data_IF_465778542178
#
_entry.id   IF_465778542178
#
_cell.length_a   1.000
_cell.length_b   1.000
_cell.length_c   1.000
_cell.angle_alpha   90.00
_cell.angle_beta   90.00
_cell.angle_gamma   90.00
#
_symmetry.space_group_name_H-M   'P 1'
#
loop_
_entity.id
_entity.type
_entity.pdbx_description
1 polymer ?
#
# COMPACT_ATOMS: atom_id res chain seq x y z
N UNK A 1 -0.45 -0.33 -31.58
CA UNK A 1 1.03 -0.06 -32.58
C UNK A 1 0.80 1.29 -32.40
N UNK A 2 2.38 1.92 -32.21
CA UNK A 2 2.29 3.33 -31.71
C UNK A 2 3.44 3.55 -30.15
N UNK A 3 4.36 2.76 -30.13
CA UNK A 3 5.11 2.53 -29.34
C UNK A 3 6.42 3.28 -29.83
N UNK A 4 5.77 4.61 -27.96
CA UNK A 4 7.13 5.58 -28.26
C UNK A 4 8.45 4.55 -27.74
N UNK A 5 9.48 4.36 -28.73
CA UNK A 5 10.66 3.76 -28.46
C UNK A 5 11.24 5.38 -28.33
N UNK A 6 12.07 5.39 -27.08
CA UNK A 6 13.38 6.20 -27.01
C UNK A 6 14.15 6.45 -28.04
N UNK A 7 14.51 7.30 -28.19
CA UNK A 7 15.81 7.95 -29.38
C UNK A 7 16.55 6.39 -30.18
N UNK A 8 15.85 6.42 -31.07
CA UNK A 8 16.59 5.59 -32.09
C UNK A 8 18.16 5.18 -31.89
N UNK A 9 18.87 6.34 -31.52
CA UNK A 9 20.31 6.58 -31.57
C UNK A 9 20.79 7.44 -30.54
N UNK A 10 21.57 6.62 -30.10
CA UNK A 10 22.07 7.43 -28.65
C UNK A 10 21.97 9.18 -28.85
N UNK A 11 21.72 9.63 -27.58
CA UNK A 11 21.83 11.45 -27.48
C UNK A 11 22.77 11.72 -26.65
N UNK A 12 23.97 12.47 -27.35
CA UNK A 12 24.81 13.35 -26.98
C UNK A 12 24.31 14.01 -25.29
N UNK A 13 24.84 13.88 -24.13
CA UNK A 13 24.48 14.84 -23.29
C UNK A 13 25.62 16.09 -22.93
N UNK A 14 26.25 16.25 -24.13
CA UNK A 14 26.72 17.30 -24.26
C UNK A 14 25.73 18.66 -24.17
N UNK A 15 26.37 19.87 -23.88
CA UNK A 15 25.63 21.02 -23.50
C UNK A 15 24.11 20.68 -23.36
N UNK A 16 24.00 19.92 -22.16
CA UNK A 16 22.59 19.37 -21.69
C UNK A 16 22.75 19.87 -20.24
N UNK A 17 21.39 20.73 -19.99
CA UNK A 17 21.15 21.12 -18.31
C UNK A 17 20.34 20.56 -17.62
N UNK A 18 20.75 19.65 -16.55
CA UNK A 18 19.66 19.09 -15.67
C UNK A 18 19.37 19.74 -14.05
N UNK A 19 17.80 20.10 -14.47
CA UNK A 19 17.80 20.80 -12.70
C UNK A 19 17.46 19.79 -11.99
N UNK A 20 17.69 19.35 -10.71
CA UNK A 20 17.21 18.83 -9.95
C UNK A 20 16.56 19.44 -8.83
N UNK A 21 15.17 19.00 -8.59
CA UNK A 21 14.14 19.93 -7.85
C UNK A 21 13.58 18.95 -6.73
N UNK A 22 14.61 18.84 -5.80
CA UNK A 22 14.42 17.88 -4.92
C UNK A 22 14.67 18.77 -3.18
N UNK A 23 13.66 18.38 -2.07
CA UNK A 23 13.71 19.11 -0.94
C UNK A 23 15.22 18.62 0.05
N UNK A 24 16.46 18.18 -1.10
CA UNK A 24 17.60 18.00 -0.15
C UNK A 24 18.80 18.67 -0.45
N UNK A 25 19.83 18.25 0.54
CA UNK A 25 20.67 19.09 0.11
C UNK A 25 21.57 18.44 -1.48
N UNK A 26 22.08 19.43 -1.74
CA UNK A 26 23.04 18.78 -2.84
C UNK A 26 23.95 17.90 -2.71
N UNK A 27 24.11 16.90 -3.36
CA UNK A 27 24.93 15.80 -3.28
C UNK A 27 26.08 15.97 -4.16
N UNK A 28 27.00 16.85 -3.61
CA UNK A 28 28.35 16.99 -4.26
C UNK A 28 28.94 16.16 -5.10
N UNK A 29 28.80 14.79 -4.57
CA UNK A 29 29.98 14.05 -4.73
C UNK A 29 29.24 13.13 -5.72
N UNK A 30 27.93 12.96 -5.69
CA UNK A 30 27.41 12.68 -6.88
C UNK A 30 27.12 13.33 -8.39
N UNK A 31 27.35 15.17 -8.05
CA UNK A 31 27.06 16.00 -9.37
C UNK A 31 28.28 15.60 -9.89
N UNK A 32 29.47 16.02 -8.97
CA UNK A 32 30.71 15.72 -9.72
C UNK A 32 31.32 13.95 -10.27
N UNK A 33 30.48 13.12 -9.80
CA UNK A 33 30.60 11.91 -10.45
C UNK A 33 29.51 11.86 -11.44
N UNK A 34 28.56 12.71 -11.72
CA UNK A 34 27.65 12.65 -13.54
C UNK A 34 28.55 13.31 -14.26
N UNK A 35 28.78 14.58 -13.70
CA UNK A 35 29.50 15.75 -14.82
C UNK A 35 31.10 15.09 -15.14
N UNK A 36 31.44 14.19 -14.36
CA UNK A 36 32.66 13.49 -14.79
C UNK A 36 32.12 12.59 -15.63
N UNK A 37 31.30 11.41 -15.30
CA UNK A 37 30.17 10.26 -16.19
C UNK A 37 30.44 11.15 -17.98
N UNK A 38 29.44 12.32 -17.21
CA UNK A 38 28.95 12.87 -19.11
C UNK A 38 29.55 14.10 -19.09
N UNK A 39 30.73 14.36 -19.86
CA UNK A 39 31.19 15.67 -20.85
C UNK A 39 30.40 16.47 -21.08
N UNK A 40 30.17 17.71 -20.56
CA UNK A 40 29.39 18.94 -20.89
C UNK A 40 27.79 19.04 -20.60
N UNK A 41 27.66 17.42 -19.71
CA UNK A 41 26.12 18.24 -18.84
C UNK A 41 26.26 18.59 -17.38
N UNK A 42 25.67 19.85 -17.43
CA UNK A 42 25.40 20.87 -16.50
C UNK A 42 24.08 20.57 -15.19
N UNK A 43 24.59 20.26 -14.32
CA UNK A 43 23.42 19.92 -12.82
C UNK A 43 23.62 21.37 -12.36
N UNK A 44 22.48 21.32 -12.29
CA UNK A 44 21.61 22.34 -10.91
C UNK A 44 20.92 22.03 -10.19
N UNK A 45 21.29 22.17 -8.87
CA UNK A 45 20.61 21.48 -8.24
C UNK A 45 20.12 23.16 -7.22
N UNK A 46 19.03 22.70 -6.87
CA UNK A 46 17.99 23.87 -6.13
C UNK A 46 18.04 23.35 -4.69
N UNK A 47 18.78 25.14 -4.05
CA UNK A 47 18.24 24.75 -2.53
C UNK A 47 17.40 24.19 -1.73
N UNK A 48 18.12 23.82 -0.84
CA UNK A 48 17.28 22.89 0.06
C UNK A 48 16.59 23.89 1.21
N UNK A 49 17.05 25.04 1.50
CA UNK A 49 16.05 25.93 2.39
C UNK A 49 15.03 27.13 1.51
N UNK A 50 15.44 27.20 0.10
CA UNK A 50 14.61 27.21 -0.80
C UNK A 50 13.03 26.34 -0.76
N UNK A 51 13.20 25.11 -0.59
CA UNK A 51 12.01 24.41 -0.63
C UNK A 51 11.23 24.39 0.66
N UNK A 52 12.16 24.53 1.73
CA UNK A 52 11.35 25.05 3.29
C UNK A 52 10.61 25.96 3.19
N UNK A 53 11.20 27.44 2.45
CA UNK A 53 10.80 28.36 2.75
C UNK A 53 9.41 28.97 2.13
N UNK A 54 9.69 27.83 0.78
CA UNK A 54 8.02 28.51 -0.12
C UNK A 54 6.93 27.76 0.18
N UNK A 55 7.13 26.51 1.18
CA UNK A 55 6.13 26.06 1.19
C UNK A 55 5.32 25.41 -0.15
N UNK A 56 6.16 25.33 -1.51
CA UNK A 56 5.93 24.41 -2.24
C UNK A 56 4.15 23.72 -2.57
N UNK A 57 4.71 22.65 -1.64
CA UNK A 57 3.62 21.40 -1.49
C UNK A 57 2.13 22.19 -1.10
N UNK A 58 1.87 23.30 -0.71
CA UNK A 58 0.60 23.87 -0.57
C UNK A 58 0.22 25.41 -1.65
N UNK A 59 2.04 25.56 -2.13
CA UNK A 59 1.09 26.44 -3.58
C UNK A 59 0.79 26.22 -4.69
N UNK A 60 1.12 24.25 -5.00
CA UNK A 60 0.64 23.59 -5.51
C UNK A 60 1.73 24.14 -7.41
N UNK A 61 2.53 24.96 -7.26
CA UNK A 61 3.72 25.21 -8.80
C UNK A 61 4.93 25.80 -7.84
N UNK A 62 6.18 24.84 -8.31
CA UNK A 62 7.07 25.26 -8.43
C UNK A 62 8.10 26.23 -9.08
N UNK A 63 7.79 27.16 -7.71
CA UNK A 63 8.11 29.00 -8.88
C UNK A 63 9.96 29.30 -8.36
N UNK A 64 10.80 28.81 -9.04
CA UNK A 64 11.74 28.81 -9.05
C UNK A 64 12.45 30.38 -9.05
N UNK A 65 13.51 30.81 -8.42
CA UNK A 65 14.01 32.08 -8.57
C UNK A 65 14.16 32.30 -10.41
N UNK A 66 14.41 33.63 -10.86
CA UNK A 66 14.86 34.04 -12.33
C UNK A 66 16.07 33.55 -12.72
N UNK A 67 15.94 32.89 -13.81
CA UNK A 67 17.22 32.73 -14.70
C UNK A 67 17.53 31.26 -14.76
N UNK A 68 17.19 30.14 -13.14
CA UNK A 68 17.46 28.85 -13.00
C UNK A 68 17.10 28.15 -14.24
N UNK A 69 16.24 28.36 -14.61
CA UNK A 69 15.60 27.67 -15.78
C UNK A 69 16.20 27.71 -17.13
N UNK A 70 17.34 29.14 -17.04
CA UNK A 70 17.80 28.95 -18.24
C UNK A 70 19.06 28.09 -18.72
N UNK A 71 18.17 27.74 -20.31
CA UNK A 71 18.35 26.54 -21.04
C UNK A 71 18.57 25.31 -20.41
N UNK A 72 17.92 24.97 -19.32
CA UNK A 72 17.10 23.95 -19.01
C UNK A 72 16.35 22.96 -19.87
N UNK A 73 17.30 21.82 -19.94
CA UNK A 73 16.06 20.64 -20.86
C UNK A 73 16.08 19.46 -20.68
N UNK A 74 16.56 19.30 -19.06
CA UNK A 74 16.29 18.27 -18.49
C UNK A 74 15.62 18.20 -17.01
N UNK A 75 14.64 17.45 -16.49
CA UNK A 75 14.13 18.31 -14.89
C UNK A 75 13.82 16.75 -13.97
N UNK A 76 14.01 16.62 -13.12
CA UNK A 76 13.92 16.06 -12.13
C UNK A 76 13.43 16.82 -10.44
N UNK A 77 11.75 16.12 -10.65
CA UNK A 77 10.78 16.88 -9.91
C UNK A 77 9.64 16.51 -9.22
N UNK A 78 8.77 16.73 -8.06
CA UNK A 78 7.75 16.48 -8.03
C UNK A 78 6.60 17.07 -8.34
N UNK A 79 6.86 18.82 -8.09
CA UNK A 79 5.93 19.64 -8.18
C UNK A 79 6.30 19.86 -9.92
N UNK A 80 5.45 20.48 -10.91
CA UNK A 80 5.44 20.98 -12.03
C UNK A 80 5.78 22.30 -11.89
N UNK A 81 6.85 22.63 -12.46
CA UNK A 81 7.28 23.76 -12.50
C UNK A 81 6.35 24.37 -13.34
N UNK A 82 6.40 26.08 -13.93
CA UNK A 82 5.13 26.45 -15.10
C UNK A 82 5.53 26.20 -16.41
N UNK A 83 4.75 25.80 -16.95
CA UNK A 83 4.96 25.94 -18.82
C UNK A 83 5.83 27.03 -19.37
N UNK A 84 5.97 27.95 -19.28
CA UNK A 84 6.51 29.31 -19.37
C UNK A 84 8.54 28.94 -19.64
N UNK A 85 8.46 28.27 -18.52
CA UNK A 85 10.02 27.86 -17.88
C UNK A 85 10.27 27.03 -18.32
N UNK A 86 9.98 26.35 -18.97
CA UNK A 86 10.17 24.65 -19.33
C UNK A 86 10.03 24.07 -20.85
N UNK A 87 10.17 25.93 -21.74
CA UNK A 87 10.32 25.51 -23.34
C UNK A 87 11.34 24.90 -23.85
N UNK A 88 12.33 24.60 -23.66
CA UNK A 88 13.26 23.42 -24.00
C UNK A 88 13.65 22.54 -23.55
N UNK A 89 12.53 21.86 -22.21
CA UNK A 89 12.64 20.58 -21.73
C UNK A 89 12.29 19.41 -22.39
N UNK A 90 12.74 18.31 -22.61
CA UNK A 90 12.99 17.24 -23.70
C UNK A 90 12.59 16.39 -22.69
N UNK A 91 12.82 15.99 -21.45
CA UNK A 91 12.94 15.31 -20.19
C UNK A 91 12.80 15.02 -18.81
N UNK A 92 11.60 14.19 -18.41
CA UNK A 92 11.06 14.86 -17.37
C UNK A 92 11.54 13.91 -16.52
N UNK A 93 11.90 13.32 -14.81
CA UNK A 93 12.24 12.66 -14.24
C UNK A 93 11.11 12.67 -12.98
N UNK A 94 10.18 11.95 -12.68
CA UNK A 94 9.27 12.14 -11.92
C UNK A 94 10.10 11.43 -10.18
N UNK A 95 9.76 12.18 -9.46
CA UNK A 95 10.11 11.63 -8.39
C UNK A 95 9.20 11.10 -7.24
N UNK A 96 8.01 10.65 -8.33
CA UNK A 96 6.75 9.78 -7.27
C UNK A 96 6.36 9.00 -8.75
N UNK A 97 5.64 7.76 -7.99
CA UNK A 97 5.30 6.86 -8.84
C UNK A 97 4.32 6.99 -9.54
N UNK A 98 3.61 7.77 -8.99
CA UNK A 98 2.20 8.42 -10.29
C UNK A 98 2.69 9.70 -10.37
N UNK A 99 1.99 9.56 -11.76
CA UNK A 99 2.26 11.32 -12.65
C UNK A 99 1.04 12.52 -11.90
N UNK A 100 0.06 12.40 -10.89
CA UNK A 100 -1.58 12.90 -11.13
C UNK A 100 -1.52 14.29 -10.75
N UNK A 101 -0.11 15.14 -10.69
CA UNK A 101 0.10 16.46 -10.52
C UNK A 101 0.21 17.00 -11.70
N UNK A 102 0.92 16.33 -12.77
CA UNK A 102 1.41 16.24 -13.76
C UNK A 102 0.63 16.55 -15.44
N UNK A 103 -0.50 15.89 -14.93
CA UNK A 103 -1.65 15.00 -16.60
C UNK A 103 -2.41 15.95 -16.85
N UNK A 104 -2.84 17.35 -16.65
CA UNK A 104 -3.03 18.30 -17.04
C UNK A 104 -1.86 19.62 -17.67
N UNK A 105 -0.82 19.02 -17.20
CA UNK A 105 0.39 20.12 -17.40
C UNK A 105 0.72 20.32 -19.12
N UNK A 106 1.16 21.30 -19.43
CA UNK A 106 1.27 21.57 -20.89
C UNK A 106 2.22 20.83 -21.59
N UNK A 107 3.48 20.90 -20.47
CA UNK A 107 4.81 19.90 -20.97
C UNK A 107 4.20 18.66 -20.87
N UNK A 108 3.30 18.16 -19.99
CA UNK A 108 3.12 16.34 -20.47
C UNK A 108 2.13 15.98 -21.29
N UNK A 109 1.19 17.15 -21.88
CA UNK A 109 0.76 16.83 -23.11
C UNK A 109 1.91 16.89 -24.39
N UNK A 110 2.85 17.38 -24.27
CA UNK A 110 3.85 17.82 -25.63
C UNK A 110 4.42 15.79 -25.77
N UNK A 111 4.25 15.40 -26.85
CA UNK A 111 4.36 14.28 -27.28
C UNK A 111 5.86 14.27 -27.24
N UNK A 112 6.70 14.70 -27.43
CA UNK A 112 8.13 15.06 -27.62
C UNK A 112 8.93 15.07 -26.41
N UNK A 113 8.54 15.17 -25.70
CA UNK A 113 8.84 15.33 -23.62
C UNK A 113 8.71 14.06 -23.29
N UNK A 114 9.96 13.81 -22.95
CA UNK A 114 9.75 12.04 -22.29
C UNK A 114 9.73 12.38 -20.94
N UNK A 115 8.36 11.23 -19.86
CA UNK A 115 8.71 11.59 -18.71
C UNK A 115 8.61 9.98 -18.10
N UNK A 116 9.45 10.04 -17.24
CA UNK A 116 9.73 9.02 -16.55
C UNK A 116 9.37 8.61 -15.40
N UNK A 117 9.31 7.73 -14.56
CA UNK A 117 8.21 7.62 -12.92
C UNK A 117 9.26 7.05 -12.31
N UNK A 118 9.11 7.64 -10.93
CA UNK A 118 9.94 6.63 -9.85
C UNK A 118 9.54 5.28 -9.43
N UNK A 119 8.49 4.65 -10.26
CA UNK A 119 7.71 3.58 -9.96
C UNK A 119 9.12 2.60 -9.64
N UNK A 120 9.13 1.57 -8.28
CA UNK A 120 9.32 0.44 -7.75
C UNK A 120 10.41 1.26 -6.93
N UNK A 121 10.84 1.97 -6.57
CA UNK A 121 11.43 3.02 -5.30
C UNK A 121 11.00 2.34 -3.88
N UNK A 122 9.55 2.28 -4.01
CA UNK A 122 8.57 2.05 -2.63
C UNK A 122 8.59 0.71 -2.54
N UNK A 123 8.28 -0.55 -3.39
CA UNK A 123 8.22 -1.44 -3.16
C UNK A 123 8.85 -2.24 -1.74
N UNK A 124 9.45 -2.24 -1.18
CA UNK A 124 10.33 -3.14 -0.36
C UNK A 124 9.60 -2.16 1.05
N UNK A 125 9.36 -0.91 1.18
CA UNK A 125 9.14 -0.27 2.51
C UNK A 125 7.29 -0.55 2.58
N UNK A 126 6.42 -0.47 1.61
CA UNK A 126 5.38 -0.72 1.35
C UNK A 126 4.64 -2.38 1.60
N UNK A 127 5.78 -2.88 1.28
CA UNK A 127 5.39 -4.52 1.34
C UNK A 127 5.40 -4.94 2.86
N UNK A 128 6.76 -4.49 3.56
CA UNK A 128 6.85 -4.40 4.82
C UNK A 128 5.37 -3.79 5.65
N UNK A 129 5.04 -3.06 5.22
CA UNK A 129 3.79 -2.14 5.56
C UNK A 129 2.42 -3.79 5.28
N UNK A 130 2.52 -3.94 4.32
CA UNK A 130 1.32 -4.63 3.89
C UNK A 130 1.11 -6.01 4.86
N UNK A 131 2.66 -6.50 4.60
CA UNK A 131 2.68 -7.92 5.96
C UNK A 131 2.05 -7.78 7.11
N UNK A 132 3.53 -6.50 7.45
CA UNK A 132 3.32 -6.35 9.00
C UNK A 132 1.58 -6.19 9.22
N UNK A 133 0.88 -5.16 8.32
CA UNK A 133 -0.62 -5.21 9.08
C UNK A 133 -1.32 -6.53 9.10
N UNK A 134 -0.72 -7.59 8.08
CA UNK A 134 -1.54 -8.69 8.01
C UNK A 134 -1.12 -9.67 9.11
N UNK A 135 0.01 -9.54 9.85
CA UNK A 135 0.42 -10.17 11.32
C UNK A 135 -0.01 -9.80 12.26
N UNK A 136 0.06 -8.14 12.51
CA UNK A 136 -0.71 -7.46 13.52
C UNK A 136 -2.73 -7.97 13.31
N UNK A 137 -3.25 -8.35 12.33
CA UNK A 137 -4.31 -8.95 12.14
C UNK A 137 -4.69 -10.06 12.71
N UNK A 138 -3.51 -11.00 12.05
CA UNK A 138 -3.61 -12.61 12.67
C UNK A 138 -3.49 -12.60 13.95
N UNK A 139 -2.72 -11.69 14.34
CA UNK A 139 -2.19 -11.86 15.80
C UNK A 139 -2.79 -11.26 16.80
N UNK A 140 -3.81 -10.23 16.02
CA UNK A 140 -4.64 -9.46 17.37
C UNK A 140 -3.82 -8.21 17.99
N UNK A 141 -2.89 -8.49 17.56
CA UNK A 141 -1.61 -7.40 18.06
C UNK A 141 -1.77 -5.62 18.33
N UNK A 142 -3.33 -5.26 17.77
CA UNK A 142 -4.20 -4.24 18.35
C UNK A 142 -4.67 -4.38 19.53
N UNK A 143 -5.32 -5.18 19.68
CA UNK A 143 -5.97 -6.20 20.72
C UNK A 143 -4.79 -6.24 22.22
N UNK A 144 -4.50 -6.67 21.91
CA UNK A 144 -3.16 -7.29 22.76
C UNK A 144 -2.64 -5.74 23.26
N UNK A 145 -2.67 -4.52 22.09
CA UNK A 145 -1.49 -3.21 22.67
C UNK A 145 -3.20 -2.66 23.62
N UNK A 146 -4.59 -2.73 23.44
CA UNK A 146 -5.55 -2.13 23.98
C UNK A 146 -5.27 -2.42 25.15
N UNK A 147 -4.87 -4.35 25.84
CA UNK A 147 -5.14 -4.74 26.78
C UNK A 147 -3.67 -4.48 27.87
N UNK A 148 -2.82 -4.18 26.92
CA UNK A 148 -1.69 -3.24 28.06
C UNK A 148 -1.89 -2.54 28.01
N UNK A 149 -2.69 -1.25 27.27
CA UNK A 149 -2.66 -0.23 28.18
C UNK A 149 -3.84 -0.21 29.33
N UNK A 150 -4.39 -1.04 29.46
CA UNK A 150 -5.55 -1.41 30.30
C UNK A 150 -4.72 -2.39 31.60
N UNK A 151 -3.56 -2.35 31.51
CA UNK A 151 -2.50 -3.68 32.22
C UNK A 151 -3.57 -4.63 32.43
N UNK A 152 -4.37 -5.45 31.32
CA UNK A 152 -5.05 -6.72 31.70
C UNK A 152 -4.39 -7.74 30.97
N UNK A 153 -4.34 -8.69 31.48
CA UNK A 153 -3.49 -10.13 31.09
C UNK A 153 -5.06 -10.86 30.78
N UNK A 154 -5.16 -11.18 29.72
CA UNK A 154 -6.18 -11.59 29.01
C UNK A 154 -5.89 -13.18 28.61
N UNK A 155 -6.76 -13.88 28.86
CA UNK A 155 -6.99 -15.78 29.12
C UNK A 155 -7.16 -15.96 27.46
N UNK A 156 -6.66 -17.11 27.29
CA UNK A 156 -6.45 -17.01 25.42
C UNK A 156 -7.97 -17.74 24.86
N UNK A 157 -9.01 -17.80 25.57
CA UNK A 157 -10.49 -17.88 24.93
C UNK A 157 -10.80 -16.56 24.91
N UNK A 158 -10.16 -15.31 25.46
CA UNK A 158 -10.55 -14.15 24.57
C UNK A 158 -10.12 -13.83 23.12
N UNK A 159 -9.39 -14.99 22.30
CA UNK A 159 -8.47 -14.85 21.33
C UNK A 159 -9.25 -15.58 20.31
N UNK A 160 -9.41 -15.22 19.06
CA UNK A 160 -9.68 -15.93 18.04
C UNK A 160 -8.37 -16.74 17.88
N UNK A 161 -8.65 -17.89 17.35
CA UNK A 161 -7.34 -18.90 16.62
C UNK A 161 -6.46 -18.05 15.41
N UNK A 162 -5.24 -18.04 15.52
CA UNK A 162 -4.58 -17.81 14.21
C UNK A 162 -4.55 -18.52 13.76
N UNK A 163 -4.41 -18.85 12.42
CA UNK A 163 -4.34 -19.20 11.19
C UNK A 163 -3.10 -18.79 10.73
N UNK A 164 -2.14 -20.20 10.31
CA UNK A 164 -0.64 -20.01 9.75
C UNK A 164 -0.93 -19.62 8.25
N UNK A 165 -0.05 -18.70 7.91
CA UNK A 165 0.14 -18.29 6.52
C UNK A 165 0.41 -18.87 5.44
N UNK A 166 0.71 -20.52 5.45
CA UNK A 166 1.41 -21.32 4.81
C UNK A 166 -0.21 -21.78 4.03
N UNK A 167 -0.15 -22.13 2.83
CA UNK A 167 -1.35 -22.42 2.68
C UNK A 167 -2.74 -20.97 2.18
N UNK A 168 -2.73 -20.02 2.64
CA UNK A 168 -3.36 -19.21 2.37
C UNK A 168 -3.17 -18.23 1.21
N UNK A 169 -4.32 -17.61 0.81
CA UNK A 169 -4.52 -17.33 -0.37
C UNK A 169 -4.51 -15.54 -0.34
N UNK A 170 -3.34 -14.85 -1.25
CA UNK A 170 -3.18 -13.26 -1.16
C UNK A 170 -3.85 -13.06 -2.76
N UNK A 171 -4.93 -12.43 -2.44
CA UNK A 171 -5.15 -11.76 -4.50
C UNK A 171 -4.25 -10.32 -4.41
N UNK A 172 -3.57 -9.98 -5.48
CA UNK A 172 -2.76 -8.82 -5.38
C UNK A 172 -3.52 -8.01 -6.71
N UNK A 173 -4.47 -7.23 -6.52
CA UNK A 173 -5.45 -6.31 -7.43
C UNK A 173 -4.09 -5.33 -8.09
N UNK A 174 -3.16 -5.74 -8.64
CA UNK A 174 -2.45 -4.47 -9.63
C UNK A 174 -1.12 -5.01 -9.43
N UNK A 175 -0.35 -5.91 -10.15
CA UNK A 175 1.02 -6.55 -10.28
C UNK A 175 2.30 -5.81 -10.92
N UNK A 176 1.97 -4.86 -10.08
CA UNK A 176 3.05 -3.74 -10.72
C UNK A 176 3.98 -3.62 -9.78
N UNK A 177 4.88 -3.30 -9.78
CA UNK A 177 6.49 -2.82 -8.85
C UNK A 177 5.49 -3.87 -7.36
N UNK A 178 5.27 -3.31 -6.28
CA UNK A 178 4.31 -3.26 -4.84
C UNK A 178 3.86 -4.55 -4.92
N UNK A 179 3.04 -4.62 -5.86
CA UNK A 179 2.49 -5.95 -5.52
C UNK A 179 3.58 -7.52 -6.10
N UNK A 180 4.31 -7.26 -7.04
CA UNK A 180 4.95 -8.23 -7.02
C UNK A 180 6.22 -8.21 -5.60
N UNK A 181 6.65 -7.27 -5.10
CA UNK A 181 7.26 -7.27 -3.74
C UNK A 181 6.40 -8.44 -2.54
N UNK A 182 5.25 -7.48 -2.75
CA UNK A 182 4.01 -8.06 -1.68
C UNK A 182 3.87 -9.89 -2.04
N UNK A 183 4.07 -10.03 -3.12
CA UNK A 183 3.40 -11.48 -3.16
C UNK A 183 5.05 -12.50 -3.35
N UNK A 184 6.09 -11.81 -3.27
CA UNK A 184 7.42 -12.33 -2.69
C UNK A 184 7.57 -13.07 -1.27
N UNK A 185 7.20 -11.54 -0.51
CA UNK A 185 7.06 -11.84 0.54
C UNK A 185 5.83 -12.98 1.18
N UNK A 186 4.96 -12.51 0.71
CA UNK A 186 3.93 -13.76 1.70
C UNK A 186 4.29 -14.89 0.42
N UNK A 187 4.55 -15.17 -0.36
CA UNK A 187 5.20 -16.66 -1.25
C UNK A 187 6.26 -17.30 0.07
N UNK A 188 7.46 -16.05 0.19
CA UNK A 188 8.01 -16.73 1.56
C UNK A 188 7.57 -17.11 2.79
N UNK A 189 6.66 -16.76 2.99
CA UNK A 189 5.60 -17.29 4.36
C UNK A 189 4.34 -18.35 3.61
N UNK A 190 4.53 -18.74 2.45
CA UNK A 190 4.03 -20.19 1.78
C UNK A 190 2.35 -20.09 1.76
N UNK A 191 2.37 -19.03 1.74
CA UNK A 191 1.10 -17.87 0.70
C UNK A 191 0.77 -18.70 -0.63
N UNK A 192 -0.13 -18.65 -1.19
CA UNK A 192 -0.47 -18.70 -2.71
C UNK A 192 -0.86 -17.50 -3.21
N UNK A 193 -0.13 -16.77 -4.43
CA UNK A 193 -0.19 -15.69 -5.08
C UNK A 193 -1.38 -15.89 -5.97
N UNK A 194 -2.45 -15.23 -5.98
CA UNK A 194 -3.09 -14.98 -6.95
C UNK A 194 -3.05 -13.45 -7.65
N UNK A 195 -2.68 -13.33 -8.86
CA UNK A 195 -2.19 -12.00 -9.64
C UNK A 195 -3.04 -11.14 -10.15
N UNK A 196 -3.81 -9.82 -10.28
CA UNK A 196 -4.59 -9.49 -11.50
C UNK A 196 -3.84 -8.52 -12.07
N UNK A 197 -3.69 -8.33 -13.25
CA UNK A 197 -3.40 -7.21 -14.28
C UNK A 197 -4.34 -6.67 -15.22
N UNK A 198 -4.03 -5.38 -15.22
CA UNK A 198 -5.40 -4.64 -16.71
C UNK A 198 -4.73 -5.73 -18.16
N UNK A 199 -4.08 -6.15 -18.52
CA UNK A 199 -3.81 -7.08 -19.87
C UNK A 199 -3.44 -8.49 -19.41
N UNK A 200 -3.78 -9.02 -20.39
CA UNK A 200 -3.80 -10.55 -20.15
C UNK A 200 -2.11 -10.67 -20.24
N UNK A 201 -1.60 -11.64 -19.39
CA UNK A 201 -0.25 -12.31 -18.89
C UNK A 201 -0.03 -13.77 -19.41
N UNK A 202 -0.37 -14.24 -20.45
CA UNK A 202 -0.32 -16.14 -20.90
C UNK A 202 0.64 -16.23 -21.23
N UNK A 203 1.84 -15.70 -21.40
CA UNK A 203 3.26 -16.18 -21.47
C UNK A 203 4.56 -15.22 -20.71
N UNK A 204 5.43 -16.27 -20.31
CA UNK A 204 6.83 -15.98 -19.83
C UNK A 204 7.03 -14.70 -19.93
N UNK A 205 7.15 -14.24 -21.18
CA UNK A 205 7.30 -12.62 -21.70
C UNK A 205 6.43 -12.04 -21.47
N UNK A 206 5.63 -12.30 -21.65
CA UNK A 206 4.55 -11.16 -20.99
C UNK A 206 4.10 -11.05 -19.72
N UNK A 207 4.85 -12.08 -18.66
CA UNK A 207 4.72 -11.67 -17.11
C UNK A 207 6.24 -11.12 -16.81
N UNK A 208 7.05 -10.98 -17.65
CA UNK A 208 7.97 -9.85 -17.18
C UNK A 208 7.57 -8.57 -16.63
N UNK A 209 8.50 -8.26 -16.00
CA UNK A 209 8.83 -6.38 -15.55
C UNK A 209 9.98 -6.16 -15.23
N UNK A 210 10.29 -5.22 -16.49
CA UNK A 210 11.43 -4.37 -16.72
C UNK A 210 11.84 -3.38 -16.76
N UNK A 211 10.56 -2.89 -15.57
CA UNK A 211 10.56 -1.52 -14.71
C UNK A 211 11.59 -1.52 -13.00
N UNK A 212 12.20 -0.77 -12.76
CA UNK A 212 13.03 -0.84 -11.36
C UNK A 212 12.49 -0.91 -10.86
N UNK A 213 13.36 -2.26 -9.73
CA UNK A 213 13.56 -2.69 -8.90
C UNK A 213 14.70 -2.95 -7.93
N UNK A 214 14.32 -2.92 -7.06
CA UNK A 214 15.63 -3.08 -5.70
C UNK A 214 16.28 -4.75 -6.24
N UNK A 215 17.58 -4.77 -6.25
CA UNK A 215 18.01 -6.22 -6.26
C UNK A 215 17.49 -7.15 -5.32
N UNK A 216 17.33 -8.45 -5.64
CA UNK A 216 17.17 -9.33 -5.04
C UNK A 216 15.32 -9.13 -4.11
N UNK A 217 14.56 -7.89 -4.73
CA UNK A 217 13.00 -7.93 -4.74
C UNK A 217 12.56 -8.09 -5.54
N UNK A 218 10.86 -8.02 -5.56
CA UNK A 218 10.06 -8.21 -6.51
C UNK A 218 9.86 -9.42 -7.03
N UNK A 219 9.45 -9.50 -8.23
CA UNK A 219 9.45 -10.41 -9.21
C UNK A 219 9.87 -10.75 -10.93
N UNK A 220 10.79 -10.11 -11.12
CA UNK A 220 10.80 -9.93 -12.51
C UNK A 220 10.49 -10.67 -13.27
N UNK A 221 10.70 -11.74 -13.17
CA UNK A 221 10.09 -12.94 -13.89
C UNK A 221 8.83 -13.54 -14.32
N UNK A 222 8.02 -12.67 -12.98
CA UNK A 222 6.73 -13.64 -13.06
C UNK A 222 6.38 -14.78 -12.81
N UNK A 223 7.14 -15.16 -11.88
CA UNK A 223 7.24 -16.52 -11.67
C UNK A 223 6.46 -16.91 -10.04
N UNK A 224 6.00 -15.72 -9.79
CA UNK A 224 5.47 -16.44 -8.14
C UNK A 224 4.12 -16.68 -8.57
N UNK A 225 3.29 -15.96 -9.07
CA UNK A 225 1.81 -16.05 -9.33
C UNK A 225 1.46 -17.87 -9.24
N UNK A 226 0.65 -18.14 -9.04
CA UNK A 226 -0.57 -19.45 -9.41
C UNK A 226 -1.37 -19.24 -10.07
N UNK A 227 -1.67 -18.43 -10.67
CA UNK A 227 -2.79 -18.08 -11.04
C UNK A 227 -2.82 -16.07 -11.28
N UNK A 228 -3.43 -16.23 -13.22
CA UNK A 228 -3.27 -14.93 -13.55
C UNK A 228 -4.88 -14.40 -13.59
N UNK A 229 -5.18 -13.47 -13.41
CA UNK A 229 -6.36 -12.68 -13.72
C UNK A 229 -6.15 -12.03 -14.48
N UNK A 230 -7.08 -11.52 -15.50
CA UNK A 230 -6.94 -9.88 -16.00
C UNK A 230 -8.36 -9.22 -16.90
N UNK A 231 -8.45 -7.71 -16.68
CA UNK A 231 -9.42 -7.42 -17.64
C UNK A 231 -9.77 -6.26 -17.27
N UNK A 232 -10.46 -5.13 -18.02
CA UNK A 232 -11.16 -4.19 -17.48
C UNK A 232 -12.08 -4.02 -17.28
N UNK A 233 -12.57 -3.53 -16.18
CA UNK A 233 -14.14 -3.25 -15.85
C UNK A 233 -14.57 -4.21 -14.64
N UNK A 234 -15.64 -4.31 -14.24
CA UNK A 234 -16.42 -4.53 -13.06
C UNK A 234 -15.62 -6.13 -13.21
N UNK A 235 -16.58 -7.21 -13.83
CA UNK A 235 -16.58 -8.36 -14.39
C UNK A 235 -15.21 -8.74 -14.12
N UNK A 236 -14.47 -8.47 -15.25
CA UNK A 236 -13.32 -9.03 -14.62
C UNK A 236 -12.62 -8.81 -13.06
N UNK A 237 -12.98 -7.98 -12.43
CA UNK A 237 -12.18 -8.33 -10.94
C UNK A 237 -13.40 -8.58 -10.05
N UNK A 238 -14.24 -8.76 -10.51
CA UNK A 238 -15.50 -9.82 -9.91
C UNK A 238 -15.35 -11.37 -9.80
N UNK A 239 -14.74 -11.94 -11.36
CA UNK A 239 -14.18 -13.34 -11.22
C UNK A 239 -13.18 -13.49 -10.64
N UNK A 240 -11.94 -12.27 -10.35
CA UNK A 240 -10.74 -12.18 -9.43
C UNK A 240 -11.26 -12.31 -8.04
N UNK A 241 -12.04 -11.38 -7.36
CA UNK A 241 -12.72 -11.55 -5.86
C UNK A 241 -13.32 -12.92 -5.64
N UNK A 242 -13.81 -13.85 -6.52
CA UNK A 242 -14.65 -14.76 -6.30
C UNK A 242 -13.39 -15.96 -5.69
N UNK A 243 -12.10 -15.67 -5.80
CA UNK A 243 -11.33 -16.70 -5.68
C UNK A 243 -10.35 -17.09 -4.21
N UNK A 244 -11.51 -16.90 -3.45
CA UNK A 244 -11.71 -17.17 -1.95
C UNK A 244 -10.34 -16.61 -1.26
N UNK A 245 -9.92 -15.86 -1.43
CA UNK A 245 -8.99 -14.59 -0.74
C UNK A 245 -8.99 -14.42 0.58
N UNK A 246 -8.21 -14.78 1.33
CA UNK A 246 -7.74 -14.45 2.72
C UNK A 246 -7.04 -13.25 2.69
N UNK A 247 -6.53 -12.62 2.06
CA UNK A 247 -5.86 -11.33 1.89
C UNK A 247 -6.14 -10.31 0.48
N UNK A 248 -6.55 -9.80 0.47
CA UNK A 248 -6.66 -8.86 -0.89
C UNK A 248 -5.38 -7.56 -0.32
N UNK A 249 -4.61 -7.50 -1.53
CA UNK A 249 -3.77 -6.21 -1.58
C UNK A 249 -3.96 -5.25 -2.81
N UNK A 250 -4.48 -3.94 -2.65
CA UNK A 250 -5.13 -3.36 -3.30
C UNK A 250 -4.15 -2.39 -3.49
N UNK A 251 -3.10 -2.71 -5.35
CA UNK A 251 -2.22 -2.05 -5.31
C UNK A 251 -2.09 -1.21 -7.32
N UNK A 252 -3.11 -1.02 -7.86
CA UNK A 252 -3.86 -0.39 -8.80
C UNK A 252 -3.78 1.12 -8.95
N UNK A 253 -3.32 1.96 -9.80
CA UNK A 253 -3.04 3.71 -9.69
C UNK A 253 -5.05 4.05 -9.98
N UNK A 254 -4.42 5.07 -9.60
CA UNK A 254 -6.31 5.76 -9.33
C UNK A 254 -6.73 6.53 -10.89
N UNK A 255 -7.25 5.60 -11.43
CA UNK A 255 -7.93 6.34 -12.77
C UNK A 255 -9.47 6.00 -13.05
N UNK A 256 -9.63 7.21 -13.99
CA UNK A 256 -11.55 7.02 -14.45
C UNK A 256 -11.83 5.70 -14.24
N UNK A 257 -11.32 4.69 -14.64
CA UNK A 257 -11.30 3.09 -14.67
C UNK A 257 -11.03 2.16 -13.33
N UNK A 258 -10.37 2.68 -12.13
CA UNK A 258 -10.13 2.17 -10.73
C UNK A 258 -10.50 2.91 -9.99
N UNK A 259 -11.19 4.28 -10.50
CA UNK A 259 -12.07 4.91 -9.01
C UNK A 259 -13.40 4.46 -8.40
N UNK A 260 -13.56 3.56 -7.48
CA UNK A 260 -15.12 3.20 -7.10
C UNK A 260 -14.79 1.64 -7.23
N UNK A 261 -13.43 1.16 -7.89
CA UNK A 261 -13.15 -0.52 -8.56
C UNK A 261 -14.13 -0.87 -7.59
N UNK A 262 -14.01 -1.18 -5.86
CA UNK A 262 -14.11 -2.17 -5.26
C UNK A 262 -15.54 -0.93 -4.08
N UNK A 263 -16.98 -1.61 -4.40
CA UNK A 263 -18.07 -0.87 -3.81
C UNK A 263 -18.95 -2.69 -3.26
N UNK A 264 -19.69 -2.15 -3.00
CA UNK A 264 -21.00 -3.36 -2.37
C UNK A 264 -21.10 -4.33 -2.98
N UNK A 265 -21.03 -4.41 -4.02
CA UNK A 265 -20.88 -5.51 -5.23
C UNK A 265 -19.62 -6.64 -4.65
N UNK A 266 -18.86 -5.84 -4.68
CA UNK A 266 -17.49 -6.48 -4.87
C UNK A 266 -17.11 -7.01 -3.13
N UNK A 267 -17.74 -6.34 -2.32
CA UNK A 267 -17.82 -6.67 -0.69
C UNK A 267 -18.73 -7.72 -0.74
N UNK A 268 -19.75 -7.89 -1.68
CA UNK A 268 -20.71 -9.17 -0.73
C UNK A 268 -20.12 -10.19 -1.91
N UNK A 269 -19.13 -10.13 -3.04
CA UNK A 269 -18.63 -11.86 -3.56
C UNK A 269 -17.85 -11.20 -2.65
N UNK A 270 -17.06 -11.28 -1.75
CA UNK A 270 -15.93 -11.54 -0.72
C UNK A 270 -16.42 -12.39 0.27
N UNK A 271 -17.73 -11.71 0.67
CA UNK A 271 -18.86 -11.87 1.41
C UNK A 271 -19.03 -14.07 1.11
N UNK A 272 -19.21 -14.18 0.21
CA UNK A 272 -19.54 -15.40 -0.49
C UNK A 272 -18.53 -16.21 -0.35
N UNK A 273 -17.01 -15.83 -0.47
CA UNK A 273 -16.35 -16.42 -0.98
C UNK A 273 -15.50 -17.97 -1.02
N UNK A 274 -16.55 -18.81 0.70
CA UNK A 274 -16.43 -19.79 1.25
C UNK A 274 -17.43 -20.82 0.76
N UNK A 275 -17.10 -21.49 -0.38
CA UNK A 275 -18.01 -22.90 -0.77
C UNK A 275 -16.63 -23.97 -0.27
N UNK A 276 -14.98 -23.77 -0.03
CA UNK A 276 -14.43 -24.47 -0.03
C UNK A 276 -14.20 -25.83 0.56
N UNK A 277 -14.34 -27.13 0.68
CA UNK A 277 -13.74 -28.15 1.72
C UNK A 277 -12.37 -27.99 1.25
N UNK A 278 -11.38 -27.44 1.11
CA UNK A 278 -9.95 -27.12 0.66
C UNK A 278 -9.50 -27.24 2.30
N UNK A 279 -9.79 -28.41 2.79
CA UNK A 279 -8.91 -29.29 3.71
C UNK A 279 -9.35 -30.44 4.42
N UNK A 280 -9.70 -30.95 3.11
CA UNK A 280 -9.61 -32.65 3.03
C UNK A 280 -8.12 -33.24 2.77
N UNK A 281 -7.28 -33.46 3.72
CA UNK A 281 -6.38 -34.38 3.38
C UNK A 281 -6.71 -35.71 2.64
N UNK A 282 -5.56 -35.38 1.52
CA UNK A 282 -5.89 -36.94 0.44
C UNK A 282 -5.84 -37.78 1.66
N UNK A 283 -6.46 -38.33 2.26
CA UNK A 283 -6.28 -40.11 2.34
C UNK A 283 -6.02 -40.95 1.14
N UNK A 284 -4.14 -41.23 1.48
CA UNK A 284 -3.70 -42.07 0.68
C UNK A 284 -4.64 -43.08 0.92
N UNK A 285 -4.65 -43.90 0.26
CA UNK A 285 -5.25 -45.75 0.43
C UNK A 285 -4.30 -46.13 1.34
N UNK A 286 -4.31 -46.55 2.42
CA UNK A 286 -3.04 -47.89 3.19
C UNK A 286 -4.12 -48.26 4.11
N UNK A 287 -4.40 -49.30 3.86
CA UNK A 287 -4.83 -50.37 4.60
C UNK A 287 -4.04 -50.98 5.95
N UNK A 288 -4.94 -50.80 7.18
CA UNK A 288 -5.13 -51.97 7.96
C UNK A 288 -6.18 -51.57 9.35
N UNK A 289 -6.34 -52.09 10.02
CA UNK A 289 -7.83 -51.97 10.71
C UNK A 289 -8.33 -51.84 12.46
N UNK A 290 -9.62 -51.72 12.53
CA UNK A 290 -10.43 -51.81 14.03
C UNK A 290 -9.31 -51.27 14.89
N UNK A 291 -10.38 -50.10 15.93
CA UNK A 291 -10.29 -49.68 16.97
C UNK A 291 -11.79 -48.84 17.70
N UNK A 292 -12.91 -49.52 17.85
CA UNK A 292 -13.57 -48.97 18.85
C UNK A 292 -13.49 -48.44 19.55
N UNK A 293 -13.66 -46.95 20.41
CA UNK A 293 -14.14 -47.04 21.58
C UNK A 293 -15.29 -46.04 21.81
N UNK A 294 -16.13 -46.08 22.98
CA UNK A 294 -17.49 -45.23 23.62
C UNK A 294 -16.97 -44.12 23.90
N UNK A 295 -17.56 -42.71 24.08
CA UNK A 295 -18.08 -42.09 25.21
C UNK A 295 -17.84 -41.27 25.50
N UNK A 296 -19.00 -40.14 25.56
CA UNK A 296 -19.38 -39.38 27.34
C UNK A 296 -19.45 -38.07 27.19
N UNK A 297 -21.04 -37.29 27.15
CA UNK A 297 -21.19 -36.38 27.68
C UNK A 297 -20.13 -35.31 28.59
N UNK A 298 -19.94 -33.66 28.99
CA UNK A 298 -19.66 -32.82 29.41
C UNK A 298 -20.31 -31.61 28.57
N UNK A 299 -21.26 -31.41 29.36
CA UNK A 299 -22.70 -30.73 29.43
C UNK A 299 -21.47 -28.74 29.91
N UNK A 300 -21.72 -27.81 28.76
CA UNK A 300 -21.05 -26.54 28.65
C UNK A 300 -21.63 -25.49 28.40
N UNK A 301 -22.32 -25.05 29.41
CA UNK A 301 -23.37 -23.54 29.35
C UNK A 301 -22.36 -22.48 28.43
N UNK A 302 -22.88 -22.20 27.34
CA UNK A 302 -22.14 -20.69 26.87
C UNK A 302 -23.09 -19.50 26.35
N UNK A 303 -23.41 -18.99 27.51
CA UNK A 303 -23.65 -17.35 27.07
C UNK A 303 -23.06 -16.52 25.90
N UNK A 304 -24.03 -16.49 24.71
CA UNK A 304 -23.22 -15.05 23.61
C UNK A 304 -22.93 -13.83 24.33
N UNK A 305 -21.69 -13.57 24.17
CA UNK A 305 -21.13 -12.23 24.12
C UNK A 305 -21.08 -11.81 23.17
N UNK A 306 -21.88 -10.84 22.44
CA UNK A 306 -22.12 -9.81 21.94
C UNK A 306 -21.21 -8.68 22.71
N UNK A 307 -20.01 -7.94 22.17
CA UNK A 307 -19.16 -7.39 23.01
C UNK A 307 -18.93 -6.33 21.67
N UNK A 308 -20.26 -5.29 22.00
CA UNK A 308 -20.47 -3.93 20.96
C UNK A 308 -19.36 -2.92 21.22
N UNK A 309 -19.32 -2.10 20.22
CA UNK A 309 -18.47 -0.78 20.09
C UNK A 309 -18.59 0.46 21.34
N UNK A 310 -17.64 0.23 21.47
CA UNK A 310 -17.79 1.35 22.55
C UNK A 310 -17.33 2.78 22.29
N UNK A 311 -17.96 3.75 22.12
CA UNK A 311 -17.19 5.17 21.67
C UNK A 311 -16.56 5.37 23.39
N UNK A 312 -15.11 5.46 22.82
CA UNK A 312 -14.20 6.28 23.50
C UNK A 312 -14.25 7.76 23.06
N UNK A 313 -15.23 8.68 23.55
CA UNK A 313 -14.76 9.50 23.86
C UNK A 313 -14.04 10.22 25.00
N UNK A 314 -12.06 10.58 24.15
CA UNK A 314 -11.19 11.17 24.51
C UNK A 314 -10.79 12.37 24.27
N UNK A 315 -11.23 13.41 24.73
CA UNK A 315 -10.79 15.02 24.09
C UNK A 315 -9.35 15.01 24.44
N UNK A 316 -8.49 14.85 23.67
CA UNK A 316 -7.18 15.29 23.39
C UNK A 316 -7.31 16.88 22.63
N UNK A 317 -6.15 17.30 23.61
CA UNK A 317 -6.02 18.81 23.28
C UNK A 317 -5.36 19.46 21.55
N UNK A 318 -5.75 20.32 21.05
CA UNK A 318 -5.44 20.83 19.89
C UNK A 318 -3.53 20.76 19.60
N UNK A 319 -3.21 20.46 18.51
CA UNK A 319 -2.21 20.90 17.70
C UNK A 319 -2.21 20.56 16.47
N UNK A 320 -2.33 21.72 16.01
CA UNK A 320 -2.24 22.10 14.40
C UNK A 320 -0.54 21.86 14.35
N UNK A 321 0.18 20.96 13.50
CA UNK A 321 1.65 21.04 13.11
C UNK A 321 1.66 20.09 11.96
N UNK A 322 1.94 20.73 10.82
CA UNK A 322 2.39 20.11 9.67
C UNK A 322 3.58 19.50 9.81
N UNK A 323 3.43 18.30 9.13
CA UNK A 323 4.59 17.64 9.02
C UNK A 323 5.79 17.78 8.39
N UNK A 324 6.87 18.46 9.07
CA UNK A 324 8.47 18.65 8.53
C UNK A 324 8.84 17.57 8.90
N UNK A 325 9.80 16.53 7.82
CA UNK A 325 10.90 15.90 8.60
C UNK A 325 12.17 16.20 8.70
N UNK A 326 12.71 15.79 10.02
CA UNK A 326 14.02 15.69 9.96
C UNK A 326 14.51 16.79 11.24
N UNK A 327 14.79 15.32 12.20
CA UNK A 327 15.52 16.48 13.56
C UNK A 327 16.13 15.01 13.78
N UNK A 328 17.44 14.62 13.94
CA UNK A 328 18.32 13.44 14.72
C UNK A 328 18.91 14.07 16.19
N UNK A 329 18.78 13.22 17.09
CA UNK A 329 19.85 13.32 18.10
C UNK A 329 18.79 14.38 19.78
N UNK A 330 19.31 13.65 21.08
CA UNK A 330 19.34 14.49 21.98
C UNK A 330 18.28 13.56 23.47
N UNK A 331 18.91 13.09 24.18
CA UNK A 331 18.98 12.89 25.33
C UNK A 331 18.83 14.21 26.31
N UNK A 332 17.56 13.95 27.18
CA UNK A 332 18.19 14.39 28.38
C UNK A 332 16.99 13.70 29.58
N UNK A 333 17.50 13.51 30.87
CA UNK A 333 16.57 13.47 32.33
C UNK A 333 16.16 14.33 32.22
N UNK A 334 14.63 13.90 33.53
CA UNK A 334 13.97 14.90 33.81
C UNK A 334 13.22 14.37 34.93
N UNK A 335 13.37 14.17 35.90
CA UNK A 335 12.57 13.48 37.30
C UNK A 335 11.42 14.52 37.77
N UNK A 336 10.02 14.01 38.55
CA UNK A 336 9.56 14.35 39.54
C UNK A 336 7.98 14.40 39.81
N UNK A 337 7.51 13.74 40.60
CA UNK A 337 6.37 14.56 41.25
C UNK A 337 5.06 13.69 41.21
N UNK A 338 4.49 12.79 41.83
CA UNK A 338 4.01 12.77 43.18
C UNK A 338 2.31 12.48 42.95
N UNK A 339 1.67 11.44 43.27
CA UNK A 339 0.40 11.51 44.13
C UNK A 339 -1.15 12.04 43.69
N UNK A 340 -1.70 11.04 43.79
CA UNK A 340 -3.50 11.29 43.69
C UNK A 340 -4.28 10.31 43.76
N UNK A 341 -4.26 9.79 45.11
CA UNK A 341 -4.81 8.51 45.14
C UNK A 341 -6.93 8.47 45.07
N UNK A 342 -7.69 8.24 45.05
CA UNK A 342 -9.49 7.92 45.04
C UNK A 342 -10.18 7.14 44.22
N UNK A 343 -10.83 5.87 44.09
CA UNK A 343 -11.40 5.27 45.52
C UNK A 343 -12.52 5.43 45.15
N UNK A 344 -13.88 4.43 44.63
CA UNK A 344 -14.70 4.00 45.42
C UNK A 344 -15.98 3.15 44.47
N UNK A 345 -15.95 2.18 45.11
CA UNK A 345 -16.74 1.07 44.72
C UNK A 345 -18.59 1.08 44.60
N UNK A 346 -18.87 0.60 43.83
CA UNK A 346 -20.69 0.90 43.55
C UNK A 346 -21.23 -0.53 43.01
N UNK A 347 -21.66 -1.82 43.75
CA UNK A 347 -21.97 -2.95 43.11
C UNK A 347 -23.31 -3.21 43.01
N UNK A 348 -24.09 -3.68 42.25
CA UNK A 348 -26.04 -3.48 41.75
C UNK A 348 -25.91 -4.76 41.03
N UNK A 349 -26.56 -5.93 41.79
CA UNK A 349 -26.98 -6.95 41.50
C UNK A 349 -28.68 -7.11 40.71
N UNK A 350 -29.05 -7.90 40.16
CA UNK A 350 -30.21 -8.45 39.57
C UNK A 350 -31.12 -8.22 38.02
N UNK A 351 -31.38 -8.89 37.48
CA UNK A 351 -31.88 -9.89 37.52
C UNK A 351 -32.20 -10.82 36.54
N UNK A 352 -32.63 -12.36 36.04
CA UNK A 352 -33.00 -13.05 35.46
C UNK A 352 -34.06 -13.17 34.65
N UNK A 353 -34.37 -13.45 33.38
CA UNK A 353 -35.84 -14.15 33.13
C UNK A 353 -35.35 -15.20 31.99
N UNK A 354 -36.50 -15.62 31.92
CA UNK A 354 -36.14 -17.29 31.12
C UNK A 354 -36.85 -17.43 29.60
N UNK A 355 -36.25 -18.05 28.92
CA UNK A 355 -36.99 -18.02 27.44
C UNK A 355 -36.40 -19.29 26.89
N UNK A 356 -37.22 -20.24 26.09
CA UNK A 356 -37.18 -21.30 25.72
C UNK A 356 -36.28 -21.50 24.80
N UNK A 357 -35.77 -22.83 25.18
CA UNK A 357 -34.81 -23.94 24.40
C UNK A 357 -35.75 -24.19 23.07
N UNK A 358 -34.83 -24.25 21.73
CA UNK A 358 -34.98 -24.80 20.45
C UNK A 358 -34.00 -25.51 20.11
N UNK A 359 -33.88 -26.68 20.56
CA UNK A 359 -32.62 -27.58 20.26
C UNK A 359 -32.24 -28.47 18.38
N UNK A 360 -31.81 -27.29 17.89
CA UNK A 360 -31.44 -27.24 16.30
C UNK A 360 -30.14 -27.96 16.61
N UNK A 361 -29.74 -28.55 16.39
CA UNK A 361 -28.62 -29.65 15.99
C UNK A 361 -27.54 -28.93 15.28
N UNK A 362 -26.56 -28.35 15.50
CA UNK A 362 -25.87 -27.38 14.63
C UNK A 362 -24.50 -27.89 14.67
N UNK A 363 -23.76 -29.12 13.79
CA UNK A 363 -22.79 -29.03 13.03
C UNK A 363 -21.93 -27.62 13.37
N UNK A 364 -20.87 -27.84 13.95
CA UNK A 364 -19.73 -26.70 14.45
C UNK A 364 -19.48 -26.24 12.29
N UNK A 365 -20.17 -25.37 12.02
CA UNK A 365 -19.48 -24.57 10.68
C UNK A 365 -18.29 -24.46 11.41
N UNK A 366 -16.88 -24.53 10.91
CA UNK A 366 -15.73 -24.15 11.09
C UNK A 366 -16.21 -23.05 9.73
N UNK A 367 -16.81 -21.88 10.58
CA UNK A 367 -16.64 -20.70 10.50
C UNK A 367 -15.91 -20.06 9.32
N UNK A 368 -15.61 -20.02 8.43
CA UNK A 368 -14.08 -19.40 7.38
C UNK A 368 -14.31 -17.86 7.48
N UNK A 369 -12.77 -18.18 7.60
CA UNK A 369 -12.44 -16.66 7.93
C UNK A 369 -12.63 -15.51 6.19
N UNK A 370 -13.15 -14.45 6.69
CA UNK A 370 -13.46 -13.61 5.76
C UNK A 370 -12.29 -12.52 5.13
N UNK A 371 -12.46 -12.26 3.84
CA UNK A 371 -10.57 -11.48 3.49
C UNK A 371 -10.76 -10.35 4.31
N UNK A 372 -9.01 -10.41 4.72
CA UNK A 372 -9.07 -9.28 4.89
C UNK A 372 -8.51 -8.47 3.74
N UNK A 373 -8.53 -6.89 3.65
CA UNK A 373 -8.16 -5.66 2.79
C UNK A 373 -7.02 -4.85 2.76
N UNK A 374 -6.08 -4.97 2.03
CA UNK A 374 -5.64 -3.95 2.39
C UNK A 374 -5.51 -3.08 1.27
N UNK A 375 -5.52 -1.34 1.25
CA UNK A 375 -5.30 -0.40 0.45
C UNK A 375 -3.92 0.35 0.97
N UNK A 376 -2.87 0.28 0.00
CA UNK A 376 -1.65 1.17 -0.30
C UNK A 376 -1.76 1.74 -1.32
N UNK A 377 -2.74 1.81 -2.32
CA UNK A 377 -3.21 2.61 -3.43
C UNK A 377 -3.32 3.61 -3.41
N UNK A 378 -4.54 4.47 -2.90
CA UNK A 378 -5.17 5.29 -3.35
C UNK A 378 -6.82 5.26 -2.88
N UNK A 379 -7.31 6.23 -2.09
CA UNK A 379 -8.38 6.35 -1.29
C UNK A 379 -9.65 6.01 -1.96
N UNK A 380 -9.77 6.96 -2.99
CA UNK A 380 -10.82 6.81 -4.15
C UNK A 380 -11.01 5.27 -5.09
N UNK A 381 -10.09 4.77 -4.85
CA UNK A 381 -10.53 2.97 -5.06
C UNK A 381 -11.06 2.02 -4.84
N UNK A 382 -11.40 2.59 -3.20
CA UNK A 382 -12.58 1.89 -2.44
C UNK A 382 -13.99 2.92 -2.35
N UNK A 383 -14.85 2.18 -2.24
CA UNK A 383 -15.84 3.40 -1.67
C UNK A 383 -16.09 3.03 -0.67
N UNK A 384 -16.08 4.56 -0.14
CA UNK A 384 -15.79 4.21 1.94
C UNK A 384 -16.77 4.31 2.47
N UNK A 385 -18.01 4.09 1.75
CA UNK A 385 -19.41 3.85 2.33
C UNK A 385 -19.69 2.89 2.23
N UNK A 386 -19.15 1.79 1.08
CA UNK A 386 -19.17 0.29 1.04
C UNK A 386 -18.13 -0.18 2.19
N UNK A 387 -17.26 0.18 2.30
CA UNK A 387 -16.09 -0.67 2.86
C UNK A 387 -16.45 -0.62 4.58
N UNK A 388 -17.38 0.89 5.04
CA UNK A 388 -17.70 0.71 6.65
C UNK A 388 -19.32 -0.11 6.48
N UNK A 389 -19.76 -0.65 5.85
CA UNK A 389 -20.96 -1.28 5.68
C UNK A 389 -20.43 -2.73 5.90
N UNK A 390 -19.43 -2.90 4.77
CA UNK A 390 -18.77 -4.17 4.54
C UNK A 390 -17.87 -4.88 6.09
N UNK A 391 -17.50 -3.44 6.92
CA UNK A 391 -16.34 -3.97 8.28
C UNK A 391 -17.64 -4.14 9.33
N UNK A 392 -18.98 -3.18 9.14
CA UNK A 392 -20.26 -3.17 10.41
C UNK A 392 -20.73 -4.51 10.55
N UNK A 393 -21.37 -5.22 8.91
CA UNK A 393 -21.74 -6.54 8.48
C UNK A 393 -20.90 -7.33 8.77
N UNK A 394 -19.54 -7.39 9.16
CA UNK A 394 -18.63 -8.63 9.15
C UNK A 394 -18.13 -9.23 7.36
N UNK A 395 -18.65 -8.71 6.74
CA UNK A 395 -18.24 -9.12 5.16
C UNK A 395 -17.23 -9.51 5.07
N UNK A 396 -16.12 -8.39 5.84
CA UNK A 396 -14.94 -8.69 5.77
C UNK A 396 -14.42 -8.52 7.15
N UNK A 397 -13.11 -9.49 7.46
CA UNK A 397 -12.63 -9.71 8.59
C UNK A 397 -12.11 -8.41 8.98
N UNK A 398 -11.84 -7.36 8.11
CA UNK A 398 -10.71 -5.81 8.87
C UNK A 398 -10.21 -5.49 7.82
N UNK A 399 -9.74 -3.98 7.56
CA UNK A 399 -9.02 -3.58 6.75
C UNK A 399 -8.06 -3.13 7.11
N UNK A 400 -6.66 -2.71 6.44
CA UNK A 400 -5.67 -2.14 6.15
C UNK A 400 -5.72 -0.90 5.31
N UNK A 401 -5.52 0.68 5.98
CA UNK A 401 -5.27 1.52 5.07
C UNK A 401 -4.73 3.16 5.55
N UNK A 402 -3.53 2.55 4.22
CA UNK A 402 -2.73 4.08 4.36
C UNK A 402 -2.94 4.93 3.68
N UNK A 403 -4.19 4.75 2.57
CA UNK A 403 -4.54 5.78 1.83
C UNK A 403 -6.19 6.00 2.05
N UNK A 404 -6.94 7.05 1.97
CA UNK A 404 -8.08 6.85 2.39
C UNK A 404 -8.90 8.48 1.29
N UNK A 405 -10.28 8.66 1.34
CA UNK A 405 -10.49 9.62 0.44
C UNK A 405 -11.61 10.52 2.05
N UNK A 406 -11.61 11.87 2.18
CA UNK A 406 -10.73 12.49 1.87
C UNK A 406 -9.22 12.45 2.52
N UNK A 407 -8.18 13.03 2.12
CA UNK A 407 -6.53 12.84 2.77
C UNK A 407 -6.50 14.65 3.29
N UNK A 408 -6.30 15.02 4.14
CA UNK A 408 -6.03 14.15 5.37
C UNK A 408 -7.87 13.79 5.81
N UNK A 409 -7.59 12.92 6.77
CA UNK A 409 -8.84 12.32 7.00
C UNK A 409 -9.60 13.27 8.00
N UNK A 410 -10.52 13.76 8.18
CA UNK A 410 -11.57 14.24 9.28
C UNK A 410 -11.53 13.50 10.72
N UNK A 411 -11.18 14.65 11.70
CA UNK A 411 -11.56 13.73 13.10
C UNK A 411 -12.91 13.44 13.31
N UNK A 412 -13.67 13.85 12.68
CA UNK A 412 -14.92 13.22 12.78
C UNK A 412 -15.32 12.19 11.76
N UNK A 413 -14.75 11.52 10.83
CA UNK A 413 -14.84 11.07 9.87
C UNK A 413 -14.99 9.26 10.76
N UNK A 414 -15.97 8.44 10.36
CA UNK A 414 -17.03 7.09 10.90
C UNK A 414 -15.49 5.94 10.75
N UNK A 415 -14.14 6.19 9.69
CA UNK A 415 -13.57 5.08 9.38
C UNK A 415 -12.86 5.01 10.94
N UNK A 416 -12.58 6.06 11.61
CA UNK A 416 -11.58 6.22 12.86
C UNK A 416 -12.28 5.18 14.10
N UNK A 417 -13.94 5.24 13.65
CA UNK A 417 -14.43 4.21 15.03
C UNK A 417 -15.02 2.97 14.13
N UNK A 418 -14.49 2.58 12.77
CA UNK A 418 -15.43 1.19 12.42
C UNK A 418 -14.58 -0.01 12.54
N UNK A 419 -15.13 -1.11 12.76
CA UNK A 419 -14.42 -2.30 13.46
C UNK A 419 -13.63 -2.83 12.94
N UNK A 420 -12.52 -3.45 13.64
CA UNK A 420 -11.44 -4.24 12.60
C UNK A 420 -10.78 -3.87 11.55
N UNK A 421 -10.58 -2.21 12.10
CA UNK A 421 -9.54 -1.27 10.78
C UNK A 421 -8.45 -0.55 11.44
N UNK A 422 -7.08 -0.61 10.77
CA UNK A 422 -6.12 -0.14 11.22
C UNK A 422 -5.75 0.94 9.62
N UNK A 423 -5.50 2.17 9.96
CA UNK A 423 -5.45 3.45 9.34
C UNK A 423 -3.80 4.18 9.72
N UNK A 424 -3.32 4.11 8.85
CA UNK A 424 -1.72 5.10 8.79
C UNK A 424 -1.89 6.20 7.86
N UNK A 425 -1.49 7.50 7.92
CA UNK A 425 -1.56 8.52 7.52
C UNK A 425 -0.82 8.62 6.27
N UNK A 426 -0.61 7.65 4.91
CA UNK A 426 -0.33 7.55 4.29
C UNK A 426 1.38 7.84 4.44
N UNK A 427 1.48 7.03 5.28
CA UNK A 427 3.53 7.04 5.34
C UNK A 427 3.89 5.56 4.91
N UNK A 428 3.51 4.27 4.33
CA UNK A 428 4.07 3.61 4.04
C UNK A 428 5.04 3.23 2.80
N UNK A 429 5.68 4.69 2.59
CA UNK A 429 6.22 4.94 1.68
C UNK A 429 7.81 5.10 2.02
N UNK A 430 7.81 5.73 3.16
CA UNK A 430 8.40 6.90 3.98
C UNK A 430 9.83 5.81 4.20
N UNK A 431 11.03 6.27 3.91
CA UNK A 431 12.33 5.16 4.04
C UNK A 431 13.35 6.60 4.04
N UNK A 432 14.85 6.51 4.52
CA UNK A 432 15.86 7.18 4.69
C UNK A 432 16.20 7.00 3.08
N UNK A 433 16.18 5.91 2.22
CA UNK A 433 16.44 5.72 1.11
C UNK A 433 16.04 6.04 -0.18
N UNK A 434 15.00 6.54 0.20
CA UNK A 434 13.64 7.53 -1.02
C UNK A 434 14.53 8.06 -2.28
N UNK A 435 15.46 8.97 -1.92
CA UNK A 435 16.49 9.80 -2.23
C UNK A 435 17.54 9.06 -3.40
N UNK A 436 18.23 8.02 -2.86
CA UNK A 436 19.45 7.25 -3.39
C UNK A 436 18.51 6.42 -4.04
N UNK A 437 17.49 5.67 -4.01
CA UNK A 437 16.41 5.62 -5.07
C UNK A 437 16.39 6.25 -6.48
N UNK A 438 15.93 7.16 -6.02
CA UNK A 438 15.36 8.02 -7.23
C UNK A 438 16.51 8.55 -7.72
N UNK A 439 17.73 9.14 -7.42
CA UNK A 439 19.29 8.72 -8.04
C UNK A 439 19.79 7.97 -9.15
N UNK A 440 19.57 7.17 -8.59
CA UNK A 440 19.80 5.50 -9.30
C UNK A 440 18.74 4.99 -10.49
N UNK A 441 17.63 5.72 -10.31
CA UNK A 441 16.84 5.68 -11.75
C UNK A 441 17.19 6.79 -12.53
N UNK A 442 17.57 8.10 -12.08
CA UNK A 442 17.93 8.90 -12.63
C UNK A 442 19.46 8.28 -13.67
N UNK A 443 20.08 8.25 -13.05
CA UNK A 443 21.55 7.68 -13.29
C UNK A 443 21.46 6.48 -14.76
N UNK A 444 20.47 5.94 -14.09
CA UNK A 444 20.21 4.27 -14.82
C UNK A 444 19.26 4.84 -16.07
N UNK A 445 18.43 6.21 -16.43
CA UNK A 445 18.17 6.91 -17.50
C UNK A 445 18.85 7.77 -18.36
N UNK A 446 19.83 8.22 -17.85
CA UNK A 446 21.27 8.96 -18.05
C UNK A 446 21.81 8.21 -19.43
N UNK A 447 22.22 6.97 -18.73
CA UNK A 447 22.96 5.89 -19.61
C UNK A 447 21.77 5.71 -20.68
N UNK A 448 21.02 4.91 -20.49
CA UNK A 448 19.93 4.87 -21.62
C UNK A 448 19.23 5.82 -22.42
N UNK A 449 19.50 7.04 -22.03
CA UNK A 449 19.35 8.05 -23.01
C UNK A 449 21.10 8.54 -23.64
N UNK A 450 21.79 8.02 -23.21
CA UNK A 450 23.07 8.19 -24.13
C UNK A 450 23.11 7.23 -25.09
N UNK A 451 22.98 5.70 -24.76
CA UNK A 451 23.01 4.49 -25.56
C UNK A 451 22.11 4.07 -26.25
N UNK A 452 20.69 5.36 -26.44
CA UNK A 452 19.59 5.00 -27.41
C UNK A 452 19.22 3.83 -26.85
N UNK A 453 18.54 3.32 -25.46
CA UNK A 453 18.46 2.11 -24.78
C UNK A 453 16.76 2.82 -24.88
N UNK A 454 15.65 1.56 -24.22
CA UNK A 454 14.72 1.94 -23.58
C UNK A 454 14.41 2.77 -22.37
N UNK A 455 13.97 3.96 -21.90
CA UNK A 455 14.17 4.21 -20.57
C UNK A 455 13.21 3.11 -19.87
N UNK A 456 13.77 3.51 -18.31
CA UNK A 456 13.15 2.69 -17.23
C UNK A 456 12.02 3.62 -16.94
N UNK A 457 10.71 2.66 -16.46
CA UNK A 457 9.48 3.48 -16.37
C UNK A 457 9.04 4.59 -16.98
N UNK A 458 9.69 4.48 -18.31
CA UNK A 458 8.81 5.65 -19.50
C UNK A 458 7.30 5.73 -19.68
N UNK A 459 6.63 6.42 -19.04
CA UNK A 459 5.19 6.56 -18.64
C UNK A 459 4.20 6.11 -20.26
N UNK A 460 3.38 5.74 -19.86
CA UNK A 460 2.34 5.55 -21.25
C UNK A 460 1.11 6.50 -20.95
N UNK A 461 1.08 7.29 -21.60
CA UNK A 461 0.43 8.59 -21.53
C UNK A 461 -1.42 8.25 -22.14
N UNK A 462 -1.49 7.32 -22.56
CA UNK A 462 -2.69 6.88 -22.74
C UNK A 462 -3.38 6.41 -21.65
N UNK A 463 -2.47 5.25 -20.79
CA UNK A 463 -2.72 4.61 -19.16
C UNK A 463 -2.88 5.20 -18.37
N UNK A 464 -1.73 6.22 -18.42
CA UNK A 464 -1.61 7.16 -17.57
C UNK A 464 -1.06 6.75 -16.35
N UNK A 465 0.06 5.35 -16.40
CA UNK A 465 0.60 5.09 -15.28
C UNK A 465 2.00 4.19 -16.35
#
# INVERSE_FOLDING_TARGET
>A
MGSLHGPSSGLSLEGEVLLVCIPTEPKLEWVTAMEERYPGLEIRWVDRDWYLDTNVFASGTLNLPAGLYDGVTMVMSFMPPKPEDMKRVRFVQLTSAGADRWVTHDVYRDPNVMFCTANGIHATQISEWVIGTWLMAQHHFLRASMLMKQARWAPAEEFHQTVDSPGLRMGVLGYGAIGRQCARVASAMGMEIYAYTRTERSTPEARRDDSYHMPGTGDPDGLIPARWFHGVGREAVNEFLAQDLDLLVVSVPLTDSTRNLLGREQFDILDKGRLSDAFRPKNGNGSHPDGQINGKNGNGNHNNGHVGGINGNGVLPNGNGLLTNGHTNGYSNGTNGTNGTNGINGNGQQQHTKNSHVNGNRTTRHGGKKTFVCNIARGGIIDTAALLEALERGQIRGAALDVTEPEPLPRDHPLWRAPNVFITPHVSWITPCYWDRLLRILEGNLDRLREGRPLLNLMNRKEQY
#
